data_IF_926761130536
#
_entry.id   IF_926761130536
#
_cell.length_a   1.000
_cell.length_b   1.000
_cell.length_c   1.000
_cell.angle_alpha   90.00
_cell.angle_beta   90.00
_cell.angle_gamma   90.00
#
_symmetry.space_group_name_H-M   'P 1'
#
loop_
_entity.id
_entity.type
_entity.pdbx_description
1 polymer ?
#
# COMPACT_ATOMS: atom_id res chain seq x y z
N UNK A 1 7.09 13.22 -0.73
CA UNK A 1 6.49 12.31 -2.63
C UNK A 1 8.03 12.85 -3.19
N UNK A 2 8.24 11.78 -3.48
CA UNK A 2 9.33 12.08 -4.64
C UNK A 2 9.56 11.92 -6.00
N UNK A 3 9.43 13.17 -6.57
CA UNK A 3 9.12 13.61 -7.62
C UNK A 3 10.38 13.52 -9.12
N UNK A 4 11.18 11.73 -9.06
CA UNK A 4 12.17 12.20 -9.88
C UNK A 4 11.54 11.06 -11.21
N UNK A 5 11.04 12.16 -11.95
CA UNK A 5 10.38 11.58 -13.51
C UNK A 5 9.08 12.15 -13.32
N UNK A 6 8.72 11.01 -14.37
CA UNK A 6 7.15 11.60 -14.61
C UNK A 6 5.99 10.59 -13.91
N UNK A 7 6.07 10.09 -12.79
CA UNK A 7 5.69 9.04 -12.22
C UNK A 7 5.45 9.64 -10.24
N UNK A 8 4.88 9.71 -9.77
CA UNK A 8 4.62 10.23 -8.23
C UNK A 8 4.65 9.15 -7.39
N UNK A 9 5.67 9.11 -6.55
CA UNK A 9 6.02 8.08 -5.38
C UNK A 9 5.63 8.46 -3.98
N UNK A 10 5.47 7.26 -3.43
CA UNK A 10 5.81 7.50 -1.88
C UNK A 10 6.45 6.58 -1.43
N UNK A 11 7.75 6.72 -0.56
CA UNK A 11 8.75 6.02 -0.01
C UNK A 11 7.66 5.77 1.90
N UNK A 12 8.04 4.09 1.90
CA UNK A 12 6.89 3.91 3.19
C UNK A 12 8.24 2.51 3.64
N UNK A 13 8.80 2.74 5.04
CA UNK A 13 9.19 2.15 5.95
C UNK A 13 8.55 1.50 6.46
N UNK A 14 9.19 0.24 5.87
CA UNK A 14 8.85 -1.10 7.10
C UNK A 14 8.37 -1.06 8.24
N UNK A 15 7.87 -2.51 8.68
CA UNK A 15 7.54 -2.02 10.07
C UNK A 15 8.70 -3.23 11.33
N UNK A 16 9.82 -2.78 10.34
CA UNK A 16 11.04 -4.37 11.49
C UNK A 16 12.22 -3.22 11.63
N UNK A 17 13.57 -3.90 12.24
CA UNK A 17 14.71 -3.29 12.77
C UNK A 17 15.59 -3.62 11.61
N UNK A 18 16.20 -2.77 10.70
CA UNK A 18 17.10 -2.88 9.80
C UNK A 18 16.53 -2.84 8.40
N UNK A 19 15.45 -1.99 8.19
CA UNK A 19 14.42 -1.95 6.83
C UNK A 19 14.68 -1.67 5.73
N UNK A 20 14.51 -2.03 4.28
CA UNK A 20 14.49 -1.56 3.32
C UNK A 20 13.02 -0.44 2.91
N UNK A 21 13.39 0.52 2.58
CA UNK A 21 12.21 1.62 1.97
C UNK A 21 11.59 0.83 0.83
N UNK A 22 10.26 0.98 0.46
CA UNK A 22 9.54 0.74 -0.34
C UNK A 22 8.83 2.05 -0.96
N UNK A 23 9.12 1.86 -2.45
CA UNK A 23 8.73 2.72 -2.88
C UNK A 23 7.39 2.39 -3.60
N UNK A 24 5.95 2.87 -3.27
CA UNK A 24 5.22 3.27 -4.09
C UNK A 24 4.79 3.97 -5.15
N UNK A 25 3.96 3.47 -6.44
CA UNK A 25 4.09 4.59 -7.12
C UNK A 25 2.43 4.43 -7.31
N UNK A 26 2.02 5.68 -8.01
CA UNK A 26 0.67 6.17 -8.17
C UNK A 26 0.30 5.17 -9.52
N UNK A 27 -0.65 4.48 -9.11
CA UNK A 27 -1.05 3.02 -9.95
C UNK A 27 -1.91 3.50 -11.34
N UNK A 28 -2.74 5.10 -11.27
CA UNK A 28 -3.12 5.53 -12.49
C UNK A 28 -2.34 6.35 -13.38
N UNK A 29 -1.43 7.02 -12.84
CA UNK A 29 -0.14 7.68 -13.60
C UNK A 29 0.78 6.34 -13.89
N UNK A 30 0.92 5.37 -13.62
CA UNK A 30 1.89 4.55 -14.04
C UNK A 30 1.51 3.72 -15.22
N UNK A 31 -0.47 3.84 -15.25
CA UNK A 31 -0.95 3.03 -16.29
C UNK A 31 -1.30 4.11 -17.46
N UNK A 32 -1.28 5.90 -16.91
CA UNK A 32 -1.43 6.63 -18.31
C UNK A 32 0.27 6.36 -19.11
N UNK A 33 0.86 6.41 -18.31
CA UNK A 33 2.28 6.16 -18.88
C UNK A 33 2.31 4.53 -19.58
N UNK A 34 1.99 4.21 -19.27
CA UNK A 34 2.32 2.73 -20.24
C UNK A 34 1.27 2.63 -21.54
N UNK A 35 -0.21 3.32 -21.26
CA UNK A 35 -0.53 3.76 -22.44
C UNK A 35 -0.16 4.30 -23.46
N UNK A 36 0.24 5.78 -23.02
CA UNK A 36 1.00 5.98 -23.96
C UNK A 36 1.98 5.72 -24.66
N UNK A 37 2.84 4.61 -23.90
CA UNK A 37 4.33 4.03 -24.51
C UNK A 37 3.90 3.00 -25.28
N UNK A 38 2.34 2.44 -25.35
CA UNK A 38 2.27 1.43 -25.93
C UNK A 38 1.52 2.18 -27.27
N UNK A 39 0.90 3.44 -27.24
CA UNK A 39 0.14 3.90 -28.40
C UNK A 39 1.77 4.63 -29.17
N UNK A 40 2.62 5.19 -28.67
CA UNK A 40 4.01 5.26 -29.47
C UNK A 40 4.46 4.20 -30.26
N UNK A 41 4.69 2.44 -29.65
CA UNK A 41 5.20 1.46 -30.05
C UNK A 41 3.88 1.31 -31.66
N UNK A 42 2.81 1.36 -31.15
CA UNK A 42 1.67 1.27 -32.42
C UNK A 42 2.46 1.68 -33.45
N UNK A 43 2.41 3.16 -33.37
CA UNK A 43 2.71 4.24 -34.00
C UNK A 43 3.47 4.27 -35.10
N UNK A 44 5.28 3.51 -34.59
CA UNK A 44 6.16 3.19 -35.49
C UNK A 44 6.25 1.71 -35.41
N UNK A 45 4.63 0.93 -35.61
CA UNK A 45 5.07 -0.37 -36.46
C UNK A 45 5.35 -1.70 -35.25
N UNK A 46 5.48 -1.37 -34.01
CA UNK A 46 5.42 -2.52 -33.28
C UNK A 46 6.57 -2.93 -32.86
N UNK A 47 7.94 -3.07 -33.11
CA UNK A 47 8.72 -3.45 -33.21
C UNK A 47 10.17 -3.37 -32.66
N UNK A 48 10.56 -1.81 -32.64
CA UNK A 48 11.91 -1.45 -32.30
C UNK A 48 12.06 -1.11 -30.69
N UNK A 49 10.41 -0.58 -29.36
CA UNK A 49 10.71 -0.33 -28.49
C UNK A 49 11.27 -0.74 -27.51
N UNK A 50 12.77 -0.75 -26.60
CA UNK A 50 13.24 -1.98 -25.77
C UNK A 50 12.61 -1.42 -24.37
N UNK A 51 11.57 -1.31 -23.76
CA UNK A 51 11.08 -0.95 -22.59
C UNK A 51 10.74 -2.85 -22.40
N UNK A 52 11.71 -2.99 -20.79
CA UNK A 52 11.82 -4.41 -20.66
C UNK A 52 10.61 -5.29 -20.34
N UNK A 53 10.84 -6.34 -21.34
CA UNK A 53 8.95 -6.86 -21.51
C UNK A 53 8.83 -8.16 -20.75
N UNK A 54 10.14 -8.63 -19.75
CA UNK A 54 10.44 -9.59 -18.85
C UNK A 54 8.93 -9.98 -17.68
N UNK A 55 8.08 -8.85 -17.90
CA UNK A 55 6.56 -8.62 -16.45
C UNK A 55 5.88 -8.35 -17.32
N UNK A 56 5.45 -8.22 -18.70
CA UNK A 56 4.31 -7.81 -19.21
C UNK A 56 2.82 -8.45 -19.56
N UNK A 57 3.43 -9.34 -19.61
CA UNK A 57 2.60 -10.38 -19.19
C UNK A 57 1.70 -10.84 -18.34
N UNK A 58 2.66 -10.45 -16.96
CA UNK A 58 1.63 -10.07 -15.55
C UNK A 58 1.10 -9.05 -15.32
N UNK A 59 0.54 -7.94 -16.11
CA UNK A 59 0.23 -6.78 -16.42
C UNK A 59 -1.52 -7.13 -15.74
N UNK A 60 -2.09 -8.28 -17.12
CA UNK A 60 -3.61 -8.06 -17.00
C UNK A 60 -3.94 -8.95 -16.19
N UNK A 61 -3.00 -9.92 -15.44
CA UNK A 61 -3.71 -10.82 -14.19
C UNK A 61 -3.74 -9.81 -12.91
N UNK A 62 -2.25 -8.75 -12.76
CA UNK A 62 -2.55 -7.86 -11.99
C UNK A 62 -3.54 -7.01 -12.16
N UNK A 63 -4.36 -6.59 -13.20
CA UNK A 63 -5.11 -5.12 -13.37
C UNK A 63 -6.32 -6.38 -12.85
N UNK A 64 -7.08 -7.34 -13.61
CA UNK A 64 -7.82 -7.82 -12.40
C UNK A 64 -7.84 -8.04 -11.10
N UNK A 65 -6.71 -8.44 -10.87
CA UNK A 65 -6.93 -8.57 -9.09
C UNK A 65 -6.86 -7.14 -8.47
N UNK A 66 -6.11 -5.90 -9.66
CA UNK A 66 -6.62 -4.71 -8.56
C UNK A 66 -7.58 -4.53 -8.75
N UNK A 67 -8.25 -4.58 -9.92
CA UNK A 67 -10.08 -4.38 -10.31
C UNK A 67 -11.09 -4.91 -9.47
N UNK A 68 -10.40 -6.60 -8.52
CA UNK A 68 -11.70 -7.07 -7.59
C UNK A 68 -11.35 -7.03 -6.35
N UNK A 69 -11.01 -5.52 -6.05
CA UNK A 69 -10.33 -4.89 -4.89
C UNK A 69 -12.03 -4.27 -4.46
N UNK A 70 -13.11 -4.56 -3.49
CA UNK A 70 -14.00 -3.88 -3.13
C UNK A 70 -13.27 -2.53 -2.46
N UNK A 71 -12.45 -2.32 -1.69
CA UNK A 71 -12.30 -1.15 -0.97
C UNK A 71 -10.78 -0.61 -1.63
N UNK A 72 -10.69 -0.11 -2.47
CA UNK A 72 -9.76 0.37 -3.13
C UNK A 72 -8.91 2.04 -2.32
N UNK A 73 -8.06 1.54 -1.97
CA UNK A 73 -7.43 2.58 -0.77
C UNK A 73 -6.28 3.37 -2.21
N UNK A 74 -6.83 4.79 -2.11
CA UNK A 74 -6.19 6.22 -2.98
C UNK A 74 -5.30 6.65 -2.81
N UNK A 75 -4.32 6.49 -3.19
CA UNK A 75 -2.78 6.86 -3.50
C UNK A 75 -1.96 8.00 -2.24
N UNK A 76 -2.89 8.91 -2.45
CA UNK A 76 -2.29 9.68 -1.28
C UNK A 76 -3.29 9.62 0.19
N UNK A 77 -3.91 8.52 0.36
CA UNK A 77 -4.88 7.76 1.65
C UNK A 77 -3.93 6.86 1.58
N UNK A 78 -3.24 6.31 1.42
CA UNK A 78 -2.23 5.27 1.07
C UNK A 78 -1.08 5.41 2.43
N UNK A 79 -1.17 4.51 3.46
CA UNK A 79 0.39 5.14 4.04
C UNK A 79 0.73 3.12 4.48
N UNK A 80 1.49 3.69 4.95
CA UNK A 80 2.64 2.17 5.40
C UNK A 80 2.27 1.65 7.10
N UNK A 81 2.78 0.75 7.12
CA UNK A 81 2.35 -0.16 8.80
C UNK A 81 2.39 0.91 9.74
N UNK A 82 3.96 0.77 9.93
CA UNK A 82 4.66 1.72 10.78
C UNK A 82 3.43 3.31 11.11
N UNK A 83 3.22 3.79 10.16
CA UNK A 83 2.79 5.08 10.33
C UNK A 83 1.42 5.02 10.77
N UNK A 84 0.66 3.69 10.44
CA UNK A 84 -0.81 3.48 10.68
C UNK A 84 -0.54 2.61 11.98
N UNK A 85 0.21 2.12 12.26
CA UNK A 85 1.15 1.45 14.07
C UNK A 85 0.77 2.97 15.09
N UNK A 86 1.42 4.35 14.52
CA UNK A 86 1.60 5.67 14.95
C UNK A 86 0.03 6.38 15.15
N UNK A 87 -0.81 6.66 14.23
CA UNK A 87 -2.19 6.53 14.02
C UNK A 87 -2.96 6.05 15.45
N UNK A 88 -2.71 4.51 14.99
CA UNK A 88 -3.85 3.92 16.18
C UNK A 88 -3.14 3.85 17.13
N UNK A 89 -1.96 3.83 17.57
CA UNK A 89 -1.15 4.14 19.30
C UNK A 89 -1.28 2.66 19.51
N UNK A 90 -0.65 1.57 18.44
CA UNK A 90 -0.69 0.16 18.85
C UNK A 90 0.75 -0.34 18.55
N UNK A 91 1.38 -1.32 18.46
CA UNK A 91 2.50 -2.13 18.13
C UNK A 91 2.35 -2.43 16.98
N UNK A 92 3.04 -2.08 15.61
CA UNK A 92 3.02 -2.67 14.29
C UNK A 92 2.72 -3.96 13.88
N UNK A 93 3.16 -4.84 14.91
CA UNK A 93 2.28 -6.25 14.61
C UNK A 93 0.83 -6.65 14.24
N UNK A 94 0.68 -5.58 15.10
CA UNK A 94 -1.35 -5.55 15.65
C UNK A 94 -1.96 -4.98 14.61
N UNK A 95 -1.23 -4.04 12.98
CA UNK A 95 -2.22 -3.87 12.30
C UNK A 95 -2.45 -4.77 11.04
N UNK A 96 -1.77 -5.66 11.06
CA UNK A 96 -2.07 -6.69 10.08
C UNK A 96 -3.27 -7.62 10.42
N UNK A 97 -3.01 -7.77 12.47
CA UNK A 97 -4.61 -8.51 12.33
C UNK A 97 -5.76 -7.46 12.49
N UNK A 98 -6.08 -5.96 12.69
CA UNK A 98 -7.01 -5.25 12.26
C UNK A 98 -7.27 -5.09 11.55
N UNK A 99 -6.68 -5.25 10.24
CA UNK A 99 -6.63 -5.44 8.95
C UNK A 99 -7.34 -6.67 8.75
N UNK A 100 -7.14 -8.09 9.64
CA UNK A 100 -7.88 -9.33 8.95
C UNK A 100 -9.07 -9.20 9.68
N UNK A 101 -9.68 -8.68 11.00
CA UNK A 101 -10.49 -8.49 11.51
C UNK A 101 -11.28 -7.90 11.09
N UNK A 102 -10.91 -6.56 9.55
CA UNK A 102 -11.39 -5.66 9.32
C UNK A 102 -11.84 -4.59 9.87
N UNK A 103 -11.49 -4.35 11.56
CA UNK A 103 -11.22 -2.99 12.09
C UNK A 103 -10.34 -2.11 11.22
N UNK A 104 -9.71 -2.02 10.15
CA UNK A 104 -9.17 -1.29 9.22
C UNK A 104 -8.78 -1.73 8.15
N UNK A 105 -9.45 -0.78 7.57
CA UNK A 105 -8.82 -0.67 5.65
C UNK A 105 -7.63 -1.02 5.56
N UNK A 106 -7.20 -2.11 4.87
CA UNK A 106 -6.17 -2.17 4.13
C UNK A 106 -5.30 -3.71 3.68
N UNK A 107 -4.43 -3.63 3.27
CA UNK A 107 -4.12 -4.91 1.55
C UNK A 107 -2.81 -5.36 1.95
N UNK A 108 -2.58 -6.63 1.61
CA UNK A 108 -1.07 -6.93 1.28
C UNK A 108 -0.31 -6.19 -0.08
N UNK A 109 0.35 -5.66 -0.39
CA UNK A 109 0.89 -5.11 -1.39
C UNK A 109 1.17 -6.00 -2.27
N UNK A 110 0.84 -6.03 -3.65
CA UNK A 110 1.13 -6.66 -4.71
C UNK A 110 2.60 -6.41 -5.07
N UNK A 111 3.02 -7.76 -5.15
CA UNK A 111 4.79 -7.31 -5.57
C UNK A 111 5.22 -8.54 -6.47
N UNK A 112 6.49 -8.45 -7.50
CA UNK A 112 6.53 -9.69 -7.96
C UNK A 112 7.04 -10.88 -7.07
N UNK A 113 7.66 -10.59 -6.09
CA UNK A 113 7.99 -11.42 -4.73
C UNK A 113 7.03 -12.15 -4.18
N UNK A 114 5.97 -12.54 -3.90
CA UNK A 114 5.09 -12.69 -3.20
C UNK A 114 5.43 -14.07 -2.57
N UNK A 115 6.07 -14.71 -3.46
CA UNK A 115 6.76 -16.05 -3.04
C UNK A 115 8.01 -16.02 -1.93
N UNK A 116 8.70 -14.75 -2.19
CA UNK A 116 9.86 -14.42 -0.98
C UNK A 116 8.86 -13.71 0.18
N UNK A 117 9.14 -14.68 1.03
CA UNK A 117 9.13 -14.43 2.81
C UNK A 117 7.40 -14.24 3.19
N UNK A 118 6.77 -14.98 3.36
CA UNK A 118 6.13 -15.20 4.45
C UNK A 118 5.71 -14.26 5.91
N UNK A 119 7.09 -13.80 6.20
CA UNK A 119 7.56 -12.98 7.22
C UNK A 119 7.72 -11.60 6.77
N UNK A 120 7.87 -11.14 5.66
CA UNK A 120 8.07 -9.90 5.42
C UNK A 120 6.83 -9.72 4.49
N UNK A 121 5.42 -9.63 4.31
CA UNK A 121 4.30 -9.41 3.78
C UNK A 121 4.18 -7.69 4.49
N UNK A 122 4.48 -6.81 2.92
CA UNK A 122 4.07 -5.17 3.08
C UNK A 122 2.92 -5.20 2.84
N UNK A 123 2.39 -4.53 3.73
CA UNK A 123 0.77 -3.87 3.95
C UNK A 123 0.77 -2.47 3.78
N UNK A 124 -0.08 -1.81 2.90
CA UNK A 124 -0.25 -0.73 2.60
C UNK A 124 -2.10 -0.65 3.11
N UNK A 125 -1.80 0.61 3.86
CA UNK A 125 -3.25 0.82 5.02
C UNK A 125 -4.29 1.97 4.61
N UNK A 126 -5.15 2.16 4.91
CA UNK A 126 -5.99 3.45 4.40
C UNK A 126 -5.49 4.38 6.04
N UNK A 127 -5.43 5.93 5.93
CA UNK A 127 -4.67 6.90 6.44
C UNK A 127 -6.07 7.19 7.30
N UNK A 128 -6.89 7.28 6.37
CA UNK A 128 -8.66 7.32 6.86
C UNK A 128 -9.14 6.62 7.91
N UNK A 129 -9.11 5.71 7.61
CA UNK A 129 -9.74 3.98 8.00
C UNK A 129 -8.71 4.24 9.46
N UNK A 130 -7.53 4.27 9.55
CA UNK A 130 -7.01 4.17 10.65
C UNK A 130 -7.45 5.08 11.66
N UNK A 131 -7.41 6.59 11.12
CA UNK A 131 -7.92 7.83 11.99
C UNK A 131 -9.53 7.52 12.45
N UNK A 132 -10.67 7.09 11.59
CA UNK A 132 -11.81 6.81 11.76
C UNK A 132 -11.70 6.42 13.39
N UNK A 133 -11.09 4.58 12.79
CA UNK A 133 -10.95 3.47 14.26
C UNK A 133 -10.34 4.36 15.17
N UNK A 134 -8.99 5.21 15.29
CA UNK A 134 -8.84 5.86 16.35
C UNK A 134 -9.60 6.48 16.80
N UNK A 135 -10.32 7.21 16.57
CA UNK A 135 -11.46 8.61 17.06
C UNK A 135 -12.68 7.14 17.86
N UNK A 136 -13.04 6.29 17.13
CA UNK A 136 -14.31 5.42 17.90
C UNK A 136 -13.22 5.21 18.97
N UNK A 137 -12.08 4.47 18.80
CA UNK A 137 -11.50 4.00 19.84
C UNK A 137 -11.17 4.74 21.27
N UNK A 138 -11.20 5.83 20.91
CA UNK A 138 -10.75 7.35 21.91
C UNK A 138 -12.29 7.24 22.49
N UNK A 139 -13.17 7.37 21.93
CA UNK A 139 -14.61 7.74 22.01
C UNK A 139 -15.07 6.39 23.01
N UNK A 140 -14.76 5.28 22.72
CA UNK A 140 -14.78 3.92 23.77
C UNK A 140 -14.20 4.49 25.33
N UNK A 141 -13.05 4.85 25.03
CA UNK A 141 -12.10 4.95 26.27
C UNK A 141 -13.14 5.85 26.86
N UNK A 142 -13.53 6.27 26.29
CA UNK A 142 -13.96 7.88 27.31
C UNK A 142 -15.39 7.56 27.81
N UNK A 143 -15.86 6.47 27.17
CA UNK A 143 -17.45 6.14 27.78
C UNK A 143 -17.42 5.32 29.07
N UNK A 144 -15.68 5.58 29.34
CA UNK A 144 -15.68 4.07 30.64
C UNK A 144 -15.03 2.42 30.14
N UNK A 145 -14.95 2.28 28.64
CA UNK A 145 -14.96 0.84 28.32
C UNK A 145 -13.32 0.55 28.38
N UNK A 146 -13.48 -0.97 28.90
CA UNK A 146 -12.01 -1.35 28.93
C UNK A 146 -11.21 -1.40 27.29
N UNK A 147 -10.48 -0.28 26.99
CA UNK A 147 -9.95 -0.39 25.80
C UNK A 147 -8.17 -1.29 26.10
N UNK A 148 -7.82 -2.12 25.93
CA UNK A 148 -6.46 -2.96 26.60
C UNK A 148 -5.69 -1.99 27.08
N UNK A 149 -4.63 -2.74 28.08
CA UNK A 149 -3.69 -1.65 28.33
C UNK A 149 -3.05 -1.05 27.47
N UNK A 150 -3.17 0.23 28.03
CA UNK A 150 -2.23 1.33 27.02
C UNK A 150 -0.57 1.29 27.26
N UNK A 151 -0.04 1.37 26.08
CA UNK A 151 1.73 0.55 26.33
C UNK A 151 1.85 1.89 25.45
N UNK A 152 3.50 2.32 25.99
CA UNK A 152 4.26 3.31 26.08
C UNK A 152 5.07 3.14 25.07
N UNK A 153 5.57 3.98 24.20
CA UNK A 153 6.66 3.53 23.55
C UNK A 153 7.27 4.78 22.82
N UNK A 154 7.40 5.57 23.92
CA UNK A 154 9.04 6.33 24.04
C UNK A 154 10.06 5.76 23.75
#
# INVERSE_FOLDING_TARGET
>A
MLSKGWLSASEMEGAGTGQRAFVLYNGSECDANYREYDERVQARGGTNDRRPRAWIHLREPMLRKLAAIEEPIAFGDAIGVREAAGILGVHPSFVPRMIKAGDIVGRRLHSRDQVLTRHRAVYICSRKSCLENAKIVRQQQHAGGKVGRPRDFS
#
